data_IF_858290189407
#
_entry.id   IF_858290189407
#
_cell.length_a   1.000
_cell.length_b   1.000
_cell.length_c   1.000
_cell.angle_alpha   90.00
_cell.angle_beta   90.00
_cell.angle_gamma   90.00
#
_symmetry.space_group_name_H-M   'P 1'
#
loop_
_entity.id
_entity.type
_entity.pdbx_description
1 polymer ?
#
# COMPACT_ATOMS: atom_id res chain seq x y z
N UNK A 1 9.55 50.09 25.15
CA UNK A 1 10.66 48.67 24.88
C UNK A 1 9.73 47.47 24.48
N UNK A 2 9.31 47.58 23.50
CA UNK A 2 8.63 46.04 22.97
C UNK A 2 9.52 44.97 22.98
N UNK A 3 9.19 43.95 23.95
CA UNK A 3 9.88 42.56 24.03
C UNK A 3 9.28 41.86 22.68
N UNK A 4 10.49 41.70 21.43
CA UNK A 4 9.98 40.79 21.12
C UNK A 4 9.76 39.61 21.32
N UNK A 5 9.06 38.75 21.65
CA UNK A 5 8.70 37.57 22.41
C UNK A 5 8.87 36.74 21.45
N UNK A 6 10.29 35.53 21.72
CA UNK A 6 10.87 34.46 20.95
C UNK A 6 9.67 33.78 20.93
N UNK A 7 9.15 33.54 20.09
CA UNK A 7 8.24 32.46 19.73
C UNK A 7 8.79 31.00 20.50
N UNK A 8 7.90 30.53 21.29
CA UNK A 8 8.45 28.92 21.85
C UNK A 8 8.81 27.90 20.94
N UNK A 9 9.81 27.14 21.29
CA UNK A 9 10.72 26.40 20.44
C UNK A 9 9.30 25.40 20.02
N UNK A 10 8.60 25.19 20.62
CA UNK A 10 7.21 23.89 20.34
C UNK A 10 6.51 24.54 19.01
N UNK A 11 6.67 26.34 18.97
CA UNK A 11 5.77 26.65 18.06
C UNK A 11 7.02 26.03 16.41
N UNK A 12 7.52 26.73 17.06
CA UNK A 12 8.45 26.59 15.42
C UNK A 12 8.56 24.94 14.87
N UNK A 13 8.52 24.05 16.21
CA UNK A 13 8.82 23.09 15.87
C UNK A 13 7.49 22.50 14.80
N UNK A 14 6.28 23.09 15.49
CA UNK A 14 4.84 22.88 14.81
C UNK A 14 4.69 23.24 13.23
N UNK A 15 5.16 24.39 13.25
CA UNK A 15 5.61 25.24 11.92
C UNK A 15 5.42 24.28 10.96
N UNK A 16 7.58 23.72 11.58
CA UNK A 16 8.34 23.28 10.52
C UNK A 16 7.75 21.76 10.20
N UNK A 17 6.80 21.03 11.21
CA UNK A 17 6.29 19.80 10.83
C UNK A 17 4.84 20.18 9.82
N UNK A 18 4.21 20.94 10.17
CA UNK A 18 3.21 21.79 9.05
C UNK A 18 3.44 21.45 7.81
N UNK A 19 4.52 22.62 7.44
CA UNK A 19 4.99 23.02 6.66
C UNK A 19 5.91 21.60 5.48
N UNK A 20 6.35 20.46 6.07
CA UNK A 20 6.72 19.43 5.74
C UNK A 20 5.55 18.76 5.26
N UNK A 21 4.67 18.36 6.24
CA UNK A 21 3.98 17.41 5.91
C UNK A 21 2.63 17.90 4.60
N UNK A 22 2.50 19.18 4.61
CA UNK A 22 2.10 20.24 3.05
C UNK A 22 2.94 19.88 2.23
N UNK A 23 4.12 20.02 1.72
CA UNK A 23 5.13 19.47 0.71
C UNK A 23 4.77 18.26 0.61
N UNK A 24 5.11 17.01 1.81
CA UNK A 24 4.66 15.48 1.22
C UNK A 24 3.42 15.21 0.99
N UNK A 25 2.50 16.12 0.91
CA UNK A 25 0.89 15.75 0.59
C UNK A 25 1.28 16.33 -0.84
N UNK A 26 1.78 17.36 -1.38
CA UNK A 26 1.24 17.84 -2.69
C UNK A 26 2.32 16.99 -3.69
N UNK A 27 3.49 16.48 -2.81
CA UNK A 27 4.36 15.79 -3.64
C UNK A 27 3.67 14.21 -3.89
N UNK A 28 2.69 14.01 -2.91
CA UNK A 28 2.14 12.53 -2.92
C UNK A 28 1.21 12.87 -3.98
N UNK A 29 -0.05 13.82 -3.69
CA UNK A 29 -1.18 13.92 -4.88
C UNK A 29 -0.79 14.12 -6.22
N UNK A 30 0.37 14.89 -6.48
CA UNK A 30 1.16 14.72 -7.90
C UNK A 30 1.73 13.92 -8.25
N UNK A 31 2.24 12.80 -7.46
CA UNK A 31 3.48 11.93 -7.91
C UNK A 31 2.68 10.76 -8.88
N UNK A 32 3.75 10.53 -9.65
CA UNK A 32 2.92 9.04 -10.63
C UNK A 32 3.19 7.89 -9.87
N UNK A 33 4.44 7.60 -9.07
CA UNK A 33 4.49 6.29 -8.36
C UNK A 33 3.53 6.28 -7.32
N UNK A 34 3.16 4.94 -6.88
CA UNK A 34 2.66 4.51 -5.63
C UNK A 34 1.20 4.84 -6.01
N UNK A 35 0.49 5.08 -7.05
CA UNK A 35 -0.88 5.52 -7.32
C UNK A 35 -1.14 4.43 -6.32
N UNK A 36 -1.56 3.22 -6.63
CA UNK A 36 -2.54 2.19 -5.84
C UNK A 36 -2.73 2.61 -4.76
N UNK A 37 -1.39 2.91 -3.81
CA UNK A 37 -1.26 2.67 -2.59
C UNK A 37 -1.97 4.34 -1.85
N UNK A 38 -1.66 5.49 -3.46
CA UNK A 38 -2.49 7.17 -2.71
C UNK A 38 -3.86 6.44 -2.77
N UNK A 39 -4.08 6.13 -3.37
CA UNK A 39 -5.69 5.96 -3.93
C UNK A 39 -6.62 5.05 -2.31
N UNK A 40 -5.76 4.34 -1.88
CA UNK A 40 -6.16 3.63 -0.56
C UNK A 40 -5.80 4.59 0.57
N UNK A 41 -4.48 5.12 0.71
CA UNK A 41 -4.18 5.98 1.99
C UNK A 41 -3.81 7.52 0.89
N UNK A 42 -4.72 8.30 0.60
CA UNK A 42 -4.44 9.39 0.00
C UNK A 42 -4.10 10.46 0.96
N UNK A 43 -4.06 10.22 2.09
CA UNK A 43 -3.79 11.56 2.91
C UNK A 43 -1.91 11.22 3.63
N UNK A 44 -1.12 11.92 3.67
CA UNK A 44 0.13 11.64 4.25
C UNK A 44 -0.26 12.21 5.83
N UNK A 45 0.32 11.24 6.68
CA UNK A 45 0.58 11.66 8.38
C UNK A 45 1.74 10.81 9.10
N UNK A 46 1.86 11.42 10.21
CA UNK A 46 3.26 11.21 11.27
C UNK A 46 2.69 9.85 11.65
N UNK A 47 1.14 9.24 11.68
CA UNK A 47 0.55 8.08 12.22
C UNK A 47 0.70 7.05 11.46
N UNK A 48 0.89 5.73 12.19
CA UNK A 48 1.13 4.76 11.02
C UNK A 48 -0.21 4.13 11.29
N UNK A 49 -0.77 3.52 9.74
CA UNK A 49 -1.55 3.39 9.18
C UNK A 49 -2.56 2.32 10.08
N UNK A 50 -1.47 1.03 10.92
CA UNK A 50 -2.01 0.15 11.63
C UNK A 50 -1.62 -1.06 10.65
N UNK A 51 -1.33 -1.13 9.79
CA UNK A 51 -1.00 -2.01 8.74
C UNK A 51 0.10 -2.98 9.23
N UNK A 52 0.00 -4.28 9.05
CA UNK A 52 1.15 -5.14 9.03
C UNK A 52 2.10 -5.36 7.93
N UNK A 53 3.14 -6.36 8.12
CA UNK A 53 4.49 -6.17 7.11
C UNK A 53 3.45 -7.14 5.36
N UNK A 54 3.04 -7.95 6.10
CA UNK A 54 1.82 -8.41 4.67
C UNK A 54 0.87 -7.67 4.37
N UNK A 55 0.12 -6.87 5.16
CA UNK A 55 -0.77 -6.34 4.44
C UNK A 55 -0.39 -4.59 3.63
N UNK A 56 0.67 -4.28 4.28
CA UNK A 56 1.78 -3.35 3.25
C UNK A 56 2.20 -3.77 1.98
N UNK A 57 2.61 -5.17 2.04
CA UNK A 57 3.23 -5.97 0.93
C UNK A 57 2.27 -5.73 -0.18
N UNK A 58 1.35 -6.36 0.43
CA UNK A 58 -0.08 -6.57 -0.51
C UNK A 58 -0.24 -4.89 -1.22
N UNK A 59 -0.59 -3.99 0.04
CA UNK A 59 -1.21 -2.61 -0.81
C UNK A 59 -0.39 -2.03 -1.86
N UNK A 60 1.31 -1.68 -1.44
CA UNK A 60 2.11 -1.63 -2.66
C UNK A 60 2.50 -2.32 -3.29
N UNK A 61 2.29 -3.28 -3.42
CA UNK A 61 2.66 -4.49 -4.53
C UNK A 61 3.65 -4.79 -4.52
N UNK A 62 4.35 -4.52 -3.29
CA UNK A 62 5.75 -4.72 -3.03
C UNK A 62 6.04 -6.32 -2.60
N UNK A 63 7.20 -6.71 -2.43
CA UNK A 63 7.76 -8.01 -1.86
C UNK A 63 7.72 -9.25 -3.03
N UNK A 64 7.03 -10.53 -2.92
CA UNK A 64 7.34 -11.84 -3.64
C UNK A 64 6.40 -11.39 -4.83
N UNK A 65 6.09 -10.36 -5.18
CA UNK A 65 5.48 -10.13 -6.47
C UNK A 65 6.29 -10.75 -7.45
N UNK A 66 6.14 -11.14 -8.94
CA UNK A 66 6.52 -10.90 -10.12
C UNK A 66 7.10 -9.85 -10.53
N UNK A 67 5.96 -9.01 -10.84
CA UNK A 67 6.12 -7.54 -11.51
C UNK A 67 7.11 -6.72 -10.44
N UNK A 68 7.00 -6.36 -9.62
CA UNK A 68 8.24 -6.40 -8.16
C UNK A 68 9.28 -6.69 -8.68
N UNK A 69 9.54 -8.08 -8.35
CA UNK A 69 10.71 -8.78 -8.08
C UNK A 69 11.66 -8.59 -9.70
N UNK A 70 10.45 -8.26 -10.83
CA UNK A 70 11.31 -8.05 -12.67
C UNK A 70 11.45 -6.35 -12.62
N UNK A 71 11.00 -5.54 -12.03
CA UNK A 71 11.10 -4.18 -12.01
C UNK A 71 12.71 -3.62 -11.46
N UNK A 72 13.27 -4.54 -10.36
CA UNK A 72 14.56 -4.83 -9.52
C UNK A 72 15.62 -5.67 -9.92
N UNK A 73 15.19 -6.14 -11.85
CA UNK A 73 15.99 -7.21 -12.07
C UNK A 73 16.20 -8.54 -11.43
N UNK A 74 15.37 -8.69 -10.45
CA UNK A 74 15.35 -10.29 -9.74
C UNK A 74 15.21 -11.26 -10.74
N UNK A 75 14.08 -10.57 -11.61
CA UNK A 75 13.13 -11.87 -12.23
C UNK A 75 13.67 -11.47 -13.77
N UNK A 76 13.04 -12.90 -14.63
CA UNK A 76 13.77 -12.41 -15.57
C UNK A 76 12.26 -11.94 -16.48
N UNK A 77 11.37 -12.42 -16.02
CA UNK A 77 9.52 -11.93 -16.08
C UNK A 77 8.67 -11.66 -14.83
N UNK A 78 7.77 -10.81 -15.08
CA UNK A 78 7.08 -10.48 -14.31
C UNK A 78 5.42 -11.23 -14.18
N UNK A 79 5.63 -12.71 -14.99
CA UNK A 79 4.30 -13.28 -15.30
C UNK A 79 4.00 -14.07 -13.87
N UNK A 80 3.22 -14.53 -13.24
CA UNK A 80 2.35 -15.61 -11.85
C UNK A 80 3.43 -16.85 -12.84
N UNK A 81 3.65 -17.42 -11.63
CA UNK A 81 4.25 -19.11 -11.83
C UNK A 81 3.16 -20.08 -12.83
N UNK A 82 1.27 -19.35 -12.59
CA UNK A 82 0.60 -20.31 -13.41
C UNK A 82 0.42 -19.79 -14.79
N UNK A 83 1.26 -19.04 -15.23
CA UNK A 83 1.18 -18.43 -16.67
C UNK A 83 0.18 -17.13 -16.57
N UNK A 84 -0.06 -16.66 -15.89
CA UNK A 84 -1.04 -15.86 -16.00
C UNK A 84 -0.29 -14.04 -15.58
N UNK A 85 -1.93 -13.12 -15.59
CA UNK A 85 -1.23 -11.86 -15.90
C UNK A 85 -0.55 -11.31 -13.74
N UNK A 86 0.03 -10.26 -14.70
CA UNK A 86 1.13 -9.20 -13.62
C UNK A 86 0.38 -8.60 -12.66
N UNK A 87 -0.63 -8.27 -12.14
CA UNK A 87 -1.79 -8.29 -11.17
C UNK A 87 -1.84 -9.03 -9.63
N UNK A 88 -1.11 -8.10 -8.41
CA UNK A 88 -1.17 -8.95 -6.84
C UNK A 88 -2.51 -9.37 -6.76
N UNK A 89 -3.80 -8.58 -7.19
CA UNK A 89 -5.23 -8.82 -7.61
C UNK A 89 -5.36 -10.66 -7.84
N UNK A 90 -4.46 -10.62 -8.75
CA UNK A 90 -4.84 -12.57 -9.39
C UNK A 90 -4.32 -13.07 -8.40
N UNK A 91 -3.74 -13.03 -7.59
CA UNK A 91 -3.39 -14.17 -6.22
C UNK A 91 -4.51 -14.61 -5.61
N UNK A 92 -4.93 -13.09 -5.06
CA UNK A 92 -6.51 -13.09 -4.08
C UNK A 92 -7.61 -13.77 -4.96
N UNK A 93 -7.83 -14.07 -6.30
CA UNK A 93 -9.10 -14.15 -7.16
C UNK A 93 -9.31 -15.19 -7.88
N UNK A 94 -7.94 -15.36 -8.39
CA UNK A 94 -8.02 -16.41 -9.96
C UNK A 94 -6.41 -17.71 -9.69
N UNK A 95 -5.64 -17.37 -9.34
CA UNK A 95 -4.42 -17.99 -9.07
C UNK A 95 -4.57 -19.14 -8.41
N UNK A 96 -4.41 -20.55 -9.46
CA UNK A 96 -4.62 -21.90 -9.10
C UNK A 96 -4.11 -22.22 -7.95
N UNK A 97 -2.72 -21.72 -7.50
CA UNK A 97 -1.50 -21.85 -6.83
C UNK A 97 -2.74 -21.47 -4.89
N UNK A 98 -3.57 -20.51 -5.49
CA UNK A 98 -3.94 -19.88 -4.12
C UNK A 98 -5.56 -20.22 -3.64
N UNK A 99 -5.88 -21.11 -4.46
CA UNK A 99 -7.92 -21.47 -4.34
C UNK A 99 -8.27 -21.18 -3.12
N UNK A 100 -7.24 -21.76 -1.72
CA UNK A 100 -7.77 -21.32 -0.28
C UNK A 100 -8.07 -20.54 0.15
N UNK A 101 -7.14 -19.37 -0.47
CA UNK A 101 -7.63 -17.79 0.33
C UNK A 101 -8.04 -16.92 -0.91
N UNK A 102 -8.68 -17.87 -1.94
CA UNK A 102 -9.59 -16.45 -2.86
C UNK A 102 -10.29 -15.79 -1.86
N UNK A 103 -10.45 -14.58 -2.51
CA UNK A 103 -11.56 -13.67 -2.22
C UNK A 103 -12.53 -13.67 -3.78
N UNK A 104 -13.90 -12.98 -3.39
CA UNK A 104 -14.62 -12.57 -4.85
C UNK A 104 -13.85 -11.93 -5.61
N UNK A 105 -13.82 -12.57 -6.37
CA UNK A 105 -13.32 -11.50 -7.39
C UNK A 105 -13.98 -10.13 -8.12
N UNK A 106 -13.59 -8.82 -7.70
CA UNK A 106 -14.30 -8.00 -7.85
C UNK A 106 -14.41 -7.18 -9.53
N UNK A 107 -15.54 -6.66 -9.70
CA UNK A 107 -15.23 -6.25 -11.15
C UNK A 107 -14.95 -4.86 -11.47
N UNK A 108 -14.04 -4.53 -12.75
CA UNK A 108 -13.24 -3.54 -12.82
C UNK A 108 -13.50 -2.22 -12.18
N UNK A 109 -15.10 -1.89 -11.72
CA UNK A 109 -15.35 -0.71 -11.73
C UNK A 109 -15.29 -0.78 -10.36
N UNK A 110 -15.24 -1.88 -9.39
CA UNK A 110 -15.20 -2.07 -8.32
C UNK A 110 -13.78 -2.09 -7.34
N UNK A 111 -12.97 -2.34 -8.32
CA UNK A 111 -11.46 -2.63 -8.09
C UNK A 111 -10.75 -1.89 -6.52
N UNK A 112 -11.31 -0.43 -6.54
CA UNK A 112 -10.80 0.23 -5.67
C UNK A 112 -11.29 0.23 -4.59
N UNK A 113 -12.29 0.12 -4.54
CA UNK A 113 -13.53 -0.04 -3.38
C UNK A 113 -13.08 -1.91 -2.35
N UNK A 114 -13.00 -2.73 -3.80
CA UNK A 114 -12.57 -4.06 -2.73
C UNK A 114 -11.45 -3.65 -2.29
N UNK A 115 -10.27 -3.45 -2.98
CA UNK A 115 -8.89 -2.74 -2.42
C UNK A 115 -9.11 -2.43 -0.95
N UNK A 116 -9.96 -1.22 -1.02
CA UNK A 116 -10.35 -0.47 0.41
C UNK A 116 -10.97 -0.93 1.14
N UNK A 117 -11.30 -2.07 0.99
CA UNK A 117 -11.92 -3.09 1.94
C UNK A 117 -11.40 -3.93 2.91
N UNK A 118 -10.25 -4.37 2.19
CA UNK A 118 -9.98 -5.47 2.95
C UNK A 118 -8.76 -5.38 3.81
N UNK A 119 -8.41 -4.51 3.84
CA UNK A 119 -7.44 -3.72 5.45
C UNK A 119 -8.60 -3.62 6.52
N UNK A 120 -10.01 -3.05 6.21
CA UNK A 120 -10.57 -2.62 7.50
C UNK A 120 -11.45 -3.56 7.71
N UNK A 121 -11.73 -5.17 7.08
CA UNK A 121 -12.35 -6.36 7.66
C UNK A 121 -11.27 -7.67 7.98
N UNK A 122 -11.53 -7.77 9.49
CA UNK A 122 -10.64 -8.75 9.87
C UNK A 122 -10.55 -10.27 10.02
N UNK A 123 -11.34 -10.42 9.22
CA UNK A 123 -11.31 -11.87 8.30
C UNK A 123 -10.60 -11.81 7.12
N UNK A 124 -10.67 -10.97 6.34
CA UNK A 124 -10.81 -10.88 4.75
C UNK A 124 -8.30 -10.02 5.40
N UNK A 125 -8.38 -9.33 6.44
CA UNK A 125 -6.63 -9.31 7.06
C UNK A 125 -6.25 -10.60 7.04
N UNK A 126 -6.75 -11.46 8.12
CA UNK A 126 -6.21 -12.64 8.17
C UNK A 126 -6.26 -13.29 6.98
N UNK A 127 -7.23 -13.87 6.34
CA UNK A 127 -7.00 -14.16 4.84
C UNK A 127 -5.91 -13.64 4.03
N UNK A 128 -5.27 -12.76 4.02
CA UNK A 128 -4.36 -11.77 3.07
C UNK A 128 -3.06 -12.15 3.96
N UNK A 129 -2.87 -11.97 5.26
CA UNK A 129 -2.08 -12.35 6.19
C UNK A 129 -1.51 -13.64 5.31
N UNK A 130 -2.09 -14.94 5.68
CA UNK A 130 -2.07 -16.41 5.22
C UNK A 130 -1.74 -16.43 4.15
N UNK A 131 -2.17 -16.02 3.34
CA UNK A 131 -1.84 -15.62 1.84
C UNK A 131 -0.63 -15.34 1.51
N UNK A 132 -0.18 -14.18 1.88
CA UNK A 132 1.21 -13.63 1.86
C UNK A 132 2.21 -14.21 2.48
N UNK A 133 1.65 -14.97 3.52
CA UNK A 133 2.98 -15.70 4.60
C UNK A 133 3.42 -16.89 3.16
N UNK A 134 2.33 -17.77 3.11
CA UNK A 134 2.33 -19.00 1.89
C UNK A 134 3.33 -18.36 0.72
N UNK A 135 3.68 -17.10 0.59
CA UNK A 135 4.07 -16.82 -1.00
C UNK A 135 5.51 -16.22 -0.56
N UNK A 136 5.56 -15.71 0.64
CA UNK A 136 7.20 -15.66 1.30
C UNK A 136 8.06 -16.53 2.01
N UNK A 137 7.06 -17.48 2.31
CA UNK A 137 8.02 -18.97 2.68
C UNK A 137 8.43 -19.59 1.87
#
# INVERSE_FOLDING_TARGET
MWFLLHKPHSYLKSEIKSAALSIWQDNWDNGETGRSTHDIVPRVSNKPVGWNREEMMFVTGHGPFPSYLHSFNLRTHDNCSCGEKRDPIHYDTKCRFTLSWHFQTPTMSLKLQWLKHIPTNSLSRTRLRLLMRFKCD
#
